data_IF_501135273442
#
_entry.id   IF_501135273442
#
_cell.length_a   1.000
_cell.length_b   1.000
_cell.length_c   1.000
_cell.angle_alpha   90.00
_cell.angle_beta   90.00
_cell.angle_gamma   90.00
#
_symmetry.space_group_name_H-M   'P 1'
#
loop_
_entity.id
_entity.type
_entity.pdbx_description
1 polymer ?
#
# COMPACT_ATOMS: atom_id res chain seq x y z
N UNK A 1 -5.32 -34.67 -19.46
CA UNK A 1 -5.08 -33.04 -20.34
C UNK A 1 -6.36 -32.39 -20.15
N UNK A 2 -7.57 -33.00 -21.22
CA UNK A 2 -8.64 -32.55 -21.69
C UNK A 2 -9.43 -32.13 -20.32
N UNK A 3 -9.47 -33.07 -19.42
CA UNK A 3 -10.44 -32.85 -17.93
C UNK A 3 -9.71 -31.76 -17.77
N UNK A 4 -8.14 -31.16 -17.13
CA UNK A 4 -7.61 -29.82 -16.99
C UNK A 4 -8.19 -28.91 -17.16
N UNK A 5 -8.42 -28.71 -18.77
CA UNK A 5 -8.75 -26.89 -19.55
C UNK A 5 -10.33 -27.07 -19.61
N UNK A 6 -10.95 -28.21 -19.27
CA UNK A 6 -12.65 -28.00 -18.75
C UNK A 6 -12.85 -27.36 -17.26
N UNK A 7 -11.77 -27.76 -16.48
CA UNK A 7 -11.86 -27.46 -15.23
C UNK A 7 -12.07 -26.08 -15.16
N UNK A 8 -10.66 -25.47 -15.84
CA UNK A 8 -10.80 -24.18 -15.95
C UNK A 8 -11.86 -22.99 -16.78
N UNK A 9 -12.17 -24.00 -17.67
CA UNK A 9 -13.72 -23.33 -18.53
C UNK A 9 -14.77 -23.24 -17.23
N UNK A 10 -15.01 -24.35 -16.54
CA UNK A 10 -16.01 -24.62 -15.32
C UNK A 10 -15.53 -23.52 -14.35
N UNK A 11 -14.51 -23.55 -13.58
CA UNK A 11 -13.95 -22.26 -12.66
C UNK A 11 -14.51 -21.02 -13.21
N UNK A 12 -13.86 -20.39 -14.60
CA UNK A 12 -14.41 -19.35 -14.81
C UNK A 12 -15.92 -19.21 -15.12
N UNK A 13 -16.94 -19.77 -15.26
CA UNK A 13 -18.33 -20.16 -15.39
C UNK A 13 -18.73 -20.06 -13.88
N UNK A 14 -18.39 -20.39 -12.78
CA UNK A 14 -18.64 -20.28 -11.83
C UNK A 14 -19.01 -18.77 -10.88
N UNK A 15 -17.66 -18.07 -11.42
CA UNK A 15 -17.58 -16.82 -11.10
C UNK A 15 -18.50 -15.87 -11.25
N UNK A 16 -19.88 -16.36 -12.22
CA UNK A 16 -20.71 -15.04 -11.93
C UNK A 16 -21.39 -13.88 -11.16
N UNK A 17 -20.89 -12.96 -11.09
CA UNK A 17 -21.25 -11.83 -10.14
C UNK A 17 -23.12 -12.46 -9.44
N UNK A 18 -23.76 -12.85 -10.25
CA UNK A 18 -25.15 -12.81 -10.37
C UNK A 18 -25.35 -13.89 -9.04
N UNK A 19 -24.09 -14.95 -8.59
CA UNK A 19 -25.08 -15.78 -8.15
C UNK A 19 -23.91 -15.84 -6.62
N UNK A 20 -23.20 -14.86 -6.04
CA UNK A 20 -22.54 -14.32 -4.73
C UNK A 20 -23.64 -13.73 -4.12
N UNK A 21 -23.96 -14.87 -2.95
CA UNK A 21 -24.72 -14.57 -1.45
C UNK A 21 -23.62 -13.16 -0.49
N UNK A 22 -22.71 -13.37 -0.63
CA UNK A 22 -21.79 -12.82 -0.14
C UNK A 22 -21.67 -11.09 -0.43
N UNK A 23 -21.78 -10.75 -1.39
CA UNK A 23 -22.01 -10.05 -2.40
C UNK A 23 -23.37 -8.97 -2.13
N UNK A 24 -24.60 -9.74 -1.77
CA UNK A 24 -25.42 -8.83 -1.67
C UNK A 24 -25.54 -9.06 0.18
N UNK A 25 -25.08 -9.56 0.71
CA UNK A 25 -24.80 -9.29 2.28
C UNK A 25 -24.34 -8.06 2.73
N UNK A 26 -22.84 -7.93 1.53
CA UNK A 26 -22.02 -6.91 2.07
C UNK A 26 -22.35 -5.40 1.73
N UNK A 27 -23.74 -5.25 0.92
CA UNK A 27 -24.34 -4.72 0.65
C UNK A 27 -25.61 -3.69 1.18
N UNK A 28 -26.10 -4.43 2.13
CA UNK A 28 -27.29 -4.34 3.11
C UNK A 28 -26.52 -4.01 4.78
N UNK A 29 -25.16 -4.18 4.95
CA UNK A 29 -24.33 -3.38 6.12
C UNK A 29 -23.49 -2.34 5.87
N UNK A 30 -24.41 -1.70 6.85
CA UNK A 30 -23.42 -0.27 6.92
C UNK A 30 -21.80 -0.25 7.61
N UNK A 31 -21.07 -0.78 6.59
CA UNK A 31 -19.46 -0.38 6.97
C UNK A 31 -19.67 0.70 7.69
N UNK A 32 -18.93 1.15 9.02
CA UNK A 32 -18.71 2.85 8.93
C UNK A 32 -16.78 2.91 8.92
N UNK A 33 -16.22 1.81 9.23
CA UNK A 33 -15.05 1.79 9.55
C UNK A 33 -14.00 0.81 8.12
N UNK A 34 -13.68 1.72 7.62
CA UNK A 34 -13.15 0.76 6.48
C UNK A 34 -12.57 1.47 5.73
N UNK A 35 -10.76 1.40 6.33
CA UNK A 35 -9.66 2.44 5.87
C UNK A 35 -9.10 1.79 4.83
N UNK A 36 -9.00 0.76 4.48
CA UNK A 36 -8.88 0.01 3.46
C UNK A 36 -9.85 -0.02 2.11
N UNK A 37 -10.89 0.84 1.98
CA UNK A 37 -11.73 0.89 1.05
C UNK A 37 -12.00 1.84 0.61
N UNK A 38 -11.89 2.15 -1.05
CA UNK A 38 -12.00 2.99 -1.97
C UNK A 38 -13.15 3.96 -1.87
N UNK A 39 -13.92 2.92 -2.21
CA UNK A 39 -15.38 3.05 -2.24
C UNK A 39 -15.83 3.84 -1.04
N UNK A 40 -15.56 3.15 0.26
CA UNK A 40 -16.31 3.88 1.25
C UNK A 40 -14.78 5.51 1.67
N UNK A 41 -14.10 5.60 1.21
CA UNK A 41 -13.32 6.60 1.14
C UNK A 41 -13.99 7.21 0.23
N UNK A 42 -13.71 7.03 -1.22
CA UNK A 42 -14.96 8.02 -2.28
C UNK A 42 -16.62 8.46 -1.28
N UNK A 43 -16.89 8.13 -0.47
CA UNK A 43 -18.25 8.10 0.33
C UNK A 43 -17.68 9.36 1.25
N UNK A 44 -16.82 9.36 1.89
CA UNK A 44 -16.59 9.94 2.89
C UNK A 44 -15.96 11.54 2.18
N UNK A 45 -14.96 11.38 1.42
CA UNK A 45 -14.56 12.44 0.69
C UNK A 45 -15.72 13.37 -0.46
N UNK A 46 -16.99 12.75 -1.12
CA UNK A 46 -17.82 13.07 -1.49
C UNK A 46 -18.70 14.05 -0.36
N UNK A 47 -18.48 13.83 0.93
CA UNK A 47 -19.05 14.72 1.68
C UNK A 47 -18.51 16.35 1.74
N UNK A 48 -17.51 16.31 1.50
CA UNK A 48 -17.12 17.52 1.22
C UNK A 48 -16.85 18.82 0.22
N UNK A 49 -17.95 18.73 -0.18
CA UNK A 49 -18.64 19.57 -1.77
C UNK A 49 -18.76 20.72 -1.20
N UNK A 50 -19.29 21.78 0.13
CA UNK A 50 -18.91 22.74 0.43
C UNK A 50 -17.62 23.06 1.03
N UNK A 51 -16.76 22.42 1.16
CA UNK A 51 -15.14 22.47 1.85
C UNK A 51 -14.22 23.49 1.28
N UNK A 52 -14.58 24.62 2.72
CA UNK A 52 -13.52 25.72 1.61
C UNK A 52 -11.76 26.14 1.33
N UNK A 53 -11.33 24.62 1.94
CA UNK A 53 -9.98 24.20 1.66
C UNK A 53 -9.72 23.21 0.86
N UNK A 54 -9.92 22.97 -0.36
CA UNK A 54 -10.01 22.29 -1.72
C UNK A 54 -8.74 22.07 -2.30
N UNK A 55 -7.37 22.78 -1.90
CA UNK A 55 -5.98 22.38 -2.65
C UNK A 55 -5.40 21.54 -2.24
N UNK A 56 -4.89 20.86 -2.94
CA UNK A 56 -4.57 19.52 -2.63
C UNK A 56 -2.88 19.82 -1.87
N UNK A 57 -2.77 20.97 -2.19
CA UNK A 57 -1.04 21.37 -1.48
C UNK A 57 -0.98 22.16 -0.31
N UNK A 58 -1.86 21.98 0.07
CA UNK A 58 -2.38 22.09 1.55
C UNK A 58 -2.38 20.88 2.70
N UNK A 59 -1.74 21.09 3.34
CA UNK A 59 -1.29 19.25 4.35
C UNK A 59 -3.10 19.42 4.94
N UNK A 60 -4.31 20.40 5.16
CA UNK A 60 -5.39 20.18 5.89
C UNK A 60 -6.64 20.16 4.41
N UNK A 61 -6.35 19.84 3.15
CA UNK A 61 -7.20 19.35 2.68
C UNK A 61 -8.68 18.36 2.82
N UNK A 62 -9.51 18.32 2.07
CA UNK A 62 -10.66 17.61 1.99
C UNK A 62 -10.24 15.88 2.27
N UNK A 63 -9.32 16.03 1.46
CA UNK A 63 -8.66 14.50 1.21
C UNK A 63 -8.22 13.83 2.39
N UNK A 64 -6.84 14.77 3.19
CA UNK A 64 -6.41 14.10 4.15
C UNK A 64 -7.76 14.43 5.30
N UNK A 65 -8.77 14.84 5.41
CA UNK A 65 -9.61 14.88 6.79
C UNK A 65 -10.66 13.56 6.22
N UNK A 66 -10.66 13.17 4.66
CA UNK A 66 -11.76 11.92 4.28
C UNK A 66 -10.60 10.76 4.86
N UNK A 67 -9.03 10.39 4.38
CA UNK A 67 -8.26 10.01 4.60
C UNK A 67 -8.40 9.45 6.54
N UNK A 68 -8.64 10.63 7.36
CA UNK A 68 -8.35 10.36 8.76
C UNK A 68 -10.26 9.82 9.12
N UNK A 69 -11.06 9.55 8.33
CA UNK A 69 -12.07 9.37 8.77
C UNK A 69 -12.79 10.39 8.96
N UNK A 70 -13.14 11.24 8.64
CA UNK A 70 -13.81 12.31 9.00
C UNK A 70 -14.96 12.63 7.68
N UNK A 71 -15.78 12.95 7.55
CA UNK A 71 -16.98 13.65 6.72
C UNK A 71 -17.29 15.38 6.84
N UNK A 72 -17.56 15.44 5.88
CA UNK A 72 -18.22 17.20 6.17
C UNK A 72 -19.48 16.88 6.29
N UNK A 73 -19.93 17.71 7.55
CA UNK A 73 -21.41 17.84 7.58
C UNK A 73 -22.38 19.28 7.92
N UNK A 74 -21.14 20.17 6.87
CA UNK A 74 -21.80 21.43 6.92
C UNK A 74 -20.25 22.53 6.33
N UNK A 75 -20.19 23.78 6.46
CA UNK A 75 -19.38 23.94 5.49
C UNK A 75 -18.12 24.28 6.21
N UNK A 76 -18.27 24.17 7.54
CA UNK A 76 -16.26 23.96 8.00
C UNK A 76 -16.21 22.66 9.41
N UNK A 77 -17.61 21.92 9.05
CA UNK A 77 -17.89 21.44 10.20
C UNK A 77 -17.32 19.90 9.71
N UNK A 78 -16.66 18.96 10.43
CA UNK A 78 -16.29 17.66 10.29
C UNK A 78 -16.69 16.73 11.21
N UNK A 79 -17.41 15.68 10.73
CA UNK A 79 -17.78 14.60 12.15
C UNK A 79 -17.07 12.96 11.60
N UNK A 80 -16.61 12.54 12.50
CA UNK A 80 -16.50 11.11 12.87
C UNK A 80 -17.75 10.38 12.36
N UNK A 81 -17.94 9.55 11.47
CA UNK A 81 -19.01 8.65 11.64
C UNK A 81 -19.13 7.30 13.09
N UNK A 82 -17.47 7.13 13.22
CA UNK A 82 -17.49 6.16 13.72
C UNK A 82 -17.57 6.49 15.25
N UNK A 83 -17.01 7.81 16.04
CA UNK A 83 -16.99 7.67 17.22
C UNK A 83 -17.37 9.28 17.21
N UNK A 84 -18.75 9.69 16.46
CA UNK A 84 -19.18 10.90 16.48
C UNK A 84 -19.17 12.48 17.16
N UNK A 85 -17.40 12.62 17.22
CA UNK A 85 -16.92 13.62 17.81
C UNK A 85 -17.06 14.55 16.54
N UNK A 86 -17.44 15.77 16.72
CA UNK A 86 -17.60 17.01 15.88
C UNK A 86 -15.83 17.74 16.01
N UNK A 87 -15.64 18.53 14.88
CA UNK A 87 -14.26 19.26 14.90
C UNK A 87 -14.59 20.09 13.93
N UNK A 88 -15.00 22.11 14.44
CA UNK A 88 -15.52 22.82 13.69
C UNK A 88 -13.94 23.62 13.17
N UNK A 89 -13.83 23.71 11.57
CA UNK A 89 -12.45 24.30 11.04
C UNK A 89 -12.83 26.05 11.23
N UNK A 90 -13.48 26.63 11.90
CA UNK A 90 -13.02 27.94 12.22
C UNK A 90 -11.55 28.16 11.99
N UNK A 91 -11.20 28.11 10.84
CA UNK A 91 -9.28 28.85 10.86
C UNK A 91 -9.77 30.04 10.03
N UNK A 92 -9.31 31.40 11.02
CA UNK A 92 -8.95 32.18 10.48
C UNK A 92 -7.72 32.15 9.54
N UNK A 93 -7.85 32.98 8.79
CA UNK A 93 -7.34 33.01 7.13
C UNK A 93 -5.82 33.58 7.85
N UNK A 94 -4.87 33.27 8.34
CA UNK A 94 -3.72 33.49 8.43
C UNK A 94 -2.76 32.43 9.20
N UNK A 95 -3.09 31.39 8.78
CA UNK A 95 -2.22 30.31 8.99
C UNK A 95 -1.11 30.12 8.02
N UNK A 96 0.11 30.64 9.02
CA UNK A 96 1.52 30.36 8.09
C UNK A 96 1.80 29.09 8.55
N UNK A 97 3.11 28.35 7.77
CA UNK A 97 3.22 27.27 7.61
C UNK A 97 3.61 26.37 8.41
N UNK A 98 4.05 26.90 9.63
CA UNK A 98 3.96 26.29 10.97
C UNK A 98 2.83 25.77 11.70
N UNK A 99 1.90 25.85 11.53
CA UNK A 99 0.32 25.34 11.97
C UNK A 99 0.18 23.70 10.98
N UNK A 100 0.81 23.43 10.16
CA UNK A 100 0.40 23.00 9.33
C UNK A 100 0.55 21.14 10.41
N UNK A 101 1.60 21.00 10.90
CA UNK A 101 1.65 19.79 11.75
C UNK A 101 0.54 20.09 13.15
N UNK A 102 0.28 20.98 14.14
CA UNK A 102 -1.08 21.20 14.42
C UNK A 102 -2.08 20.58 13.98
N UNK A 103 -2.32 20.97 12.67
CA UNK A 103 -3.86 20.78 11.90
C UNK A 103 -4.14 18.67 12.00
N UNK A 104 -2.64 18.80 11.26
CA UNK A 104 -2.58 17.45 10.91
C UNK A 104 -2.53 16.10 12.45
N UNK A 105 -2.13 16.72 13.40
CA UNK A 105 -2.25 16.26 14.87
C UNK A 105 -3.68 16.20 14.60
N UNK A 106 -4.14 17.44 14.57
CA UNK A 106 -5.80 17.62 15.01
C UNK A 106 -6.45 16.33 14.27
N UNK A 107 -6.44 15.95 12.69
CA UNK A 107 -7.03 15.03 12.14
C UNK A 107 -6.82 13.76 12.84
N UNK A 108 -6.00 13.37 13.85
CA UNK A 108 -5.81 12.24 14.66
C UNK A 108 -6.35 11.90 15.92
N UNK A 109 -5.64 13.27 16.45
CA UNK A 109 -6.37 13.60 17.83
C UNK A 109 -7.99 13.84 18.22
N UNK A 110 -8.61 14.23 17.35
CA UNK A 110 -9.96 15.01 17.84
C UNK A 110 -10.76 13.93 17.94
N UNK A 111 -10.45 12.58 17.54
CA UNK A 111 -11.10 11.38 17.90
C UNK A 111 -11.24 11.31 19.25
N UNK A 112 -12.69 10.68 19.82
CA UNK A 112 -12.31 9.84 21.17
C UNK A 112 -11.35 8.71 21.25
N UNK A 113 -10.68 8.65 22.24
CA UNK A 113 -9.52 8.19 22.64
C UNK A 113 -9.61 6.72 22.64
N UNK A 114 -10.69 5.75 22.10
CA UNK A 114 -11.04 4.47 21.80
C UNK A 114 -11.87 4.40 20.18
N UNK A 115 -11.26 4.99 19.72
CA UNK A 115 -11.83 5.36 18.15
C UNK A 115 -10.78 4.74 17.13
N UNK A 116 -11.36 3.80 16.63
CA UNK A 116 -9.77 3.13 15.86
C UNK A 116 -9.54 4.42 14.48
N UNK A 117 -9.95 4.84 13.89
CA UNK A 117 -9.40 6.06 13.35
C UNK A 117 -8.20 6.82 13.70
N UNK A 118 -8.29 7.05 15.34
CA UNK A 118 -7.03 7.41 15.87
C UNK A 118 -5.62 6.57 15.75
N UNK A 119 -6.14 5.09 15.52
CA UNK A 119 -4.98 4.49 15.43
C UNK A 119 -4.33 4.21 13.66
N UNK A 120 -5.29 4.16 13.00
CA UNK A 120 -5.21 3.90 11.79
C UNK A 120 -5.77 4.52 10.88
N UNK A 121 -5.52 5.61 10.31
CA UNK A 121 -6.41 6.13 8.87
C UNK A 121 -6.39 5.69 7.34
N UNK A 122 -6.19 5.79 6.36
CA UNK A 122 -6.39 5.20 4.83
C UNK A 122 -4.84 5.79 4.56
N UNK A 123 -4.13 4.94 5.51
CA UNK A 123 -2.64 5.02 4.83
C UNK A 123 -2.49 4.01 3.69
N UNK A 124 -2.88 4.19 2.28
CA UNK A 124 -3.00 3.25 1.62
C UNK A 124 -1.69 2.79 0.83
N UNK A 125 -0.45 3.29 1.85
CA UNK A 125 1.28 2.85 1.59
C UNK A 125 1.17 1.24 2.32
N UNK A 126 0.83 1.77 3.69
CA UNK A 126 1.41 0.69 4.89
C UNK A 126 0.49 -0.62 4.47
N UNK A 127 -0.59 -0.06 4.26
CA UNK A 127 -1.88 -1.51 4.10
C UNK A 127 -1.69 -1.99 2.81
N UNK A 128 -1.31 -1.73 1.70
CA UNK A 128 -1.14 -2.57 0.55
C UNK A 128 0.79 -3.30 0.49
N UNK A 129 1.87 -2.73 1.57
CA UNK A 129 2.73 -3.00 1.80
C UNK A 129 2.94 -4.72 2.74
N UNK A 130 1.83 -4.62 3.46
CA UNK A 130 1.48 -5.28 4.61
C UNK A 130 0.86 -6.35 3.74
N UNK A 131 -0.38 -6.36 2.83
CA UNK A 131 -1.21 -7.43 1.72
C UNK A 131 0.55 -7.36 0.79
N UNK A 132 1.07 -6.48 0.79
CA UNK A 132 2.31 -7.13 -0.73
C UNK A 132 3.06 -8.37 0.47
N UNK A 133 3.33 -8.29 1.41
CA UNK A 133 4.32 -9.26 2.07
C UNK A 133 3.55 -10.62 2.19
N UNK A 134 2.27 -10.54 2.67
CA UNK A 134 1.37 -11.67 3.40
C UNK A 134 1.35 -12.47 1.70
N UNK A 135 0.90 -11.79 0.54
CA UNK A 135 0.63 -12.48 -1.24
C UNK A 135 1.74 -12.92 -1.08
N UNK A 136 3.21 -12.51 -0.90
CA UNK A 136 4.59 -13.04 -1.13
C UNK A 136 4.65 -14.50 -0.52
N UNK A 137 4.52 -14.15 1.10
CA UNK A 137 4.37 -14.94 2.16
C UNK A 137 4.13 -16.62 1.41
N UNK A 138 2.62 -16.19 1.07
CA UNK A 138 1.72 -17.19 0.88
C UNK A 138 2.11 -18.15 -0.45
N UNK A 139 2.77 -17.38 -1.80
CA UNK A 139 3.20 -17.66 -2.74
C UNK A 139 4.38 -18.05 -2.76
N UNK A 140 5.22 -18.03 -1.59
CA UNK A 140 6.37 -18.66 -1.61
C UNK A 140 6.24 -19.89 -1.02
N UNK A 141 5.06 -20.42 -0.43
CA UNK A 141 5.01 -22.22 -0.22
C UNK A 141 4.87 -23.05 -0.92
N UNK A 142 4.08 -22.20 -2.62
CA UNK A 142 4.06 -22.88 -3.50
C UNK A 142 5.07 -23.14 -4.23
N UNK A 143 5.32 -25.17 -4.90
CA UNK A 143 5.99 -25.33 -5.73
C UNK A 143 6.30 -25.15 -6.45
N UNK A 144 5.31 -25.36 -7.08
CA UNK A 144 5.00 -25.59 -8.78
C UNK A 144 4.51 -23.68 -9.42
N UNK A 145 5.42 -23.07 -9.27
CA UNK A 145 4.95 -21.94 -10.02
C UNK A 145 5.77 -21.09 -10.92
N UNK A 146 5.08 -21.01 -11.56
CA UNK A 146 5.95 -19.95 -13.30
C UNK A 146 7.41 -19.38 -13.21
N UNK A 147 7.98 -20.91 -13.93
CA UNK A 147 9.66 -20.33 -13.40
C UNK A 147 9.71 -19.00 -14.85
N UNK A 148 9.09 -18.34 -15.81
CA UNK A 148 9.38 -17.62 -16.54
C UNK A 148 7.90 -16.68 -16.39
N UNK A 149 8.68 -15.50 -15.86
CA UNK A 149 7.55 -14.08 -16.02
C UNK A 149 7.52 -13.33 -17.03
N UNK A 150 6.75 -13.06 -17.98
CA UNK A 150 7.17 -11.48 -18.53
C UNK A 150 6.00 -10.56 -17.97
N UNK A 151 7.05 -9.56 -17.77
CA UNK A 151 6.86 -8.28 -16.80
C UNK A 151 7.38 -7.14 -18.24
N UNK A 152 6.05 -6.00 -17.68
CA UNK A 152 6.40 -4.95 -18.59
C UNK A 152 7.66 -4.18 -18.46
N UNK A 153 8.20 -3.29 -19.43
CA UNK A 153 9.45 -3.28 -19.89
C UNK A 153 9.54 -1.70 -18.88
N UNK A 154 8.62 -1.28 -18.15
CA UNK A 154 8.81 -0.08 -17.40
C UNK A 154 8.76 -0.66 -15.50
N UNK A 155 9.06 -1.77 -15.57
CA UNK A 155 8.99 -2.49 -13.95
C UNK A 155 10.63 -2.46 -14.36
N UNK A 156 10.84 -1.92 -12.88
CA UNK A 156 12.45 -1.79 -12.05
C UNK A 156 12.23 -3.12 -11.52
N UNK A 157 12.96 -3.78 -11.96
CA UNK A 157 13.51 -5.32 -11.99
C UNK A 157 14.46 -5.16 -10.21
N UNK A 158 15.16 -4.15 -10.46
CA UNK A 158 16.05 -3.93 -8.79
C UNK A 158 15.73 -4.01 -7.78
N UNK A 159 13.51 -3.97 -7.49
CA UNK A 159 13.49 -4.00 -6.47
C UNK A 159 13.18 -5.49 -6.11
N UNK A 160 12.99 -6.32 -6.83
CA UNK A 160 12.37 -7.26 -6.71
C UNK A 160 13.70 -9.17 -6.93
N UNK A 161 13.45 -9.52 -5.88
CA UNK A 161 14.54 -10.73 -5.50
C UNK A 161 14.11 -12.08 -6.03
N UNK A 162 12.39 -12.33 -6.20
CA UNK A 162 12.07 -13.35 -6.42
C UNK A 162 10.44 -13.61 -7.14
N UNK A 163 10.31 -14.04 -8.14
CA UNK A 163 8.81 -14.34 -8.63
C UNK A 163 7.65 -14.24 -7.99
N UNK A 164 7.83 -14.91 -6.52
CA UNK A 164 6.71 -15.03 -6.04
C UNK A 164 6.56 -13.02 -5.76
N UNK A 165 7.80 -12.06 -5.39
CA UNK A 165 7.03 -10.66 -5.60
C UNK A 165 6.76 -10.42 -6.59
N UNK A 166 7.30 -10.76 -7.66
CA UNK A 166 6.43 -9.91 -8.73
C UNK A 166 4.93 -10.32 -9.16
N UNK A 167 4.73 -11.97 -8.86
CA UNK A 167 3.53 -12.10 -8.93
C UNK A 167 2.57 -11.43 -7.63
N UNK A 168 3.24 -10.78 -6.67
CA UNK A 168 2.58 -10.39 -5.55
C UNK A 168 2.07 -8.99 -5.77
N UNK A 169 3.42 -8.31 -6.51
CA UNK A 169 3.16 -6.82 -6.76
C UNK A 169 2.04 -6.65 -8.17
N UNK A 170 1.58 -6.96 -8.78
CA UNK A 170 0.54 -7.65 -9.77
C UNK A 170 -0.79 -7.61 -9.44
N UNK A 171 -0.98 -8.19 -8.12
CA UNK A 171 -2.29 -8.71 -6.95
C UNK A 171 -2.20 -10.40 -7.60
N UNK A 172 -1.64 -10.72 -7.95
CA UNK A 172 -1.53 -12.46 -7.58
C UNK A 172 -1.52 -13.30 -6.67
N UNK A 173 -2.09 -14.17 -6.18
CA UNK A 173 -2.19 -15.21 -5.11
C UNK A 173 -2.18 -15.91 -5.25
N UNK A 174 -1.86 -16.80 -3.79
CA UNK A 174 -1.98 -18.88 -4.02
C UNK A 174 -3.34 -19.10 -3.54
N UNK A 175 -3.83 -19.82 -4.22
CA UNK A 175 -5.25 -21.11 -3.37
C UNK A 175 -4.64 -22.18 -4.03
N UNK A 176 -5.46 -22.44 -2.79
CA UNK A 176 -5.06 -24.37 -2.90
C UNK A 176 -6.64 -25.01 -2.50
N UNK A 177 -7.44 -25.69 -4.04
CA UNK A 177 -8.23 -26.33 -3.64
C UNK A 177 -8.00 -27.66 -3.84
N UNK A 178 -8.16 -28.26 -3.02
CA UNK A 178 -7.90 -30.00 -2.59
C UNK A 178 -6.52 -30.63 -3.51
N UNK A 179 -5.90 -29.56 -3.28
CA UNK A 179 -4.02 -29.88 -3.69
C UNK A 179 -3.95 -29.45 -4.90
N UNK A 180 -4.69 -28.73 -5.39
CA UNK A 180 -4.51 -27.88 -6.51
C UNK A 180 -4.31 -26.92 -6.68
N UNK A 181 -2.91 -26.28 -6.55
CA UNK A 181 -2.63 -24.73 -6.68
C UNK A 181 -3.38 -23.79 -8.22
N UNK A 182 -3.77 -23.07 -7.18
CA UNK A 182 -4.33 -21.52 -8.40
C UNK A 182 -3.40 -20.16 -7.85
N UNK A 183 -3.05 -19.90 -9.26
CA UNK A 183 -3.03 -18.56 -8.87
C UNK A 183 -4.20 -17.32 -9.04
N UNK A 184 -4.43 -16.95 -8.33
CA UNK A 184 -5.73 -16.00 -7.99
C UNK A 184 -5.85 -14.51 -8.01
N UNK A 185 -6.36 -13.33 -8.51
CA UNK A 185 -6.42 -12.43 -9.02
C UNK A 185 -7.63 -12.34 -7.64
N UNK A 186 -7.54 -11.70 -6.31
CA UNK A 186 -8.78 -11.37 -5.81
C UNK A 186 -9.72 -10.07 -5.79
N UNK A 187 -9.07 -9.42 -6.83
CA UNK A 187 -9.80 -8.13 -7.84
C UNK A 187 -10.43 -7.92 -9.09
N UNK A 188 -9.80 -9.00 -9.76
CA UNK A 188 -10.57 -9.75 -11.00
C UNK A 188 -11.50 -11.14 -11.10
N UNK A 189 -11.34 -11.50 -9.78
CA UNK A 189 -11.77 -12.90 -9.67
C UNK A 189 -10.79 -13.93 -10.93
N UNK A 190 -9.49 -13.54 -11.25
CA UNK A 190 -9.26 -14.61 -12.34
C UNK A 190 -8.80 -15.60 -11.81
N UNK A 191 -8.29 -17.00 -11.92
CA UNK A 191 -7.90 -17.91 -11.69
C UNK A 191 -7.37 -19.05 -12.42
N UNK A 192 -6.51 -19.12 -12.42
CA UNK A 192 -5.46 -19.68 -13.90
C UNK A 192 -4.05 -20.88 -12.87
N UNK A 193 -4.27 -22.08 -13.11
CA UNK A 193 -3.48 -23.54 -12.91
C UNK A 193 -1.73 -22.31 -13.31
N UNK A 194 -0.78 -22.57 -12.56
CA UNK A 194 0.74 -22.61 -12.51
C UNK A 194 1.00 -23.71 -14.18
N UNK A 195 0.21 -24.94 -13.89
CA UNK A 195 1.12 -25.55 -15.06
C UNK A 195 0.72 -25.30 -16.29
N UNK A 196 -0.46 -24.65 -16.55
CA UNK A 196 -1.40 -24.34 -18.31
C UNK A 196 0.32 -23.65 -18.95
N UNK A 197 1.73 -23.10 -18.32
CA UNK A 197 2.61 -21.97 -18.75
C UNK A 197 3.69 -23.09 -19.00
N UNK A 198 3.86 -24.32 -18.31
CA UNK A 198 4.83 -25.46 -18.08
C UNK A 198 4.51 -26.41 -19.67
N UNK A 199 4.04 -26.54 -20.18
CA UNK A 199 3.53 -27.40 -21.41
C UNK A 199 4.11 -26.53 -23.12
N UNK A 200 4.12 -25.31 -22.93
CA UNK A 200 3.98 -24.28 -23.89
C UNK A 200 5.86 -23.75 -23.45
N UNK A 201 7.29 -24.40 -23.03
CA UNK A 201 8.15 -23.90 -22.79
C UNK A 201 8.81 -22.40 -23.23
N UNK A 202 8.05 -21.66 -24.31
CA UNK A 202 7.98 -20.46 -24.73
C UNK A 202 7.22 -19.30 -24.43
N UNK A 203 6.43 -19.45 -23.99
CA UNK A 203 5.13 -18.60 -23.73
C UNK A 203 5.55 -17.71 -22.53
N UNK A 204 5.58 -18.06 -21.64
CA UNK A 204 5.83 -17.94 -20.03
C UNK A 204 4.75 -17.00 -19.33
N UNK A 205 4.85 -16.82 -18.18
CA UNK A 205 3.28 -16.20 -17.46
C UNK A 205 3.76 -14.72 -17.48
N UNK A 206 2.15 -14.02 -18.52
CA UNK A 206 2.16 -12.73 -18.84
C UNK A 206 1.75 -12.30 -17.60
N UNK A 207 1.97 -11.42 -16.58
CA UNK A 207 1.81 -10.75 -15.50
C UNK A 207 0.90 -9.97 -15.65
N UNK A 208 0.97 -8.81 -16.53
CA UNK A 208 -0.73 -8.33 -16.95
C UNK A 208 -1.66 -9.24 -18.09
N UNK A 209 -1.69 -9.48 -18.62
CA UNK A 209 -1.94 -10.33 -19.84
C UNK A 209 -3.06 -11.16 -19.49
N UNK A 210 -2.69 -11.97 -18.57
CA UNK A 210 -3.01 -12.93 -17.71
C UNK A 210 -4.50 -12.39 -16.72
N UNK A 211 -4.78 -11.65 -16.61
CA UNK A 211 -5.43 -10.75 -15.46
C UNK A 211 -6.91 -10.55 -16.78
N UNK A 212 -7.76 -10.28 -16.02
CA UNK A 212 -9.17 -9.48 -16.88
C UNK A 212 -8.69 -7.98 -17.25
N UNK A 213 -9.05 -7.55 -18.50
CA UNK A 213 -8.68 -6.33 -18.96
C UNK A 213 -9.16 -4.96 -17.89
N UNK A 214 -10.26 -5.82 -17.19
CA UNK A 214 -11.13 -4.33 -16.66
C UNK A 214 -10.04 -4.46 -15.06
N UNK A 215 -8.78 -5.55 -14.47
CA UNK A 215 -8.51 -5.39 -13.32
C UNK A 215 -7.79 -4.07 -13.04
N UNK A 216 -8.36 -3.56 -12.01
CA UNK A 216 -7.61 -2.36 -10.73
C UNK A 216 -5.79 -2.53 -11.23
N UNK A 217 -5.79 -3.71 -11.36
CA UNK A 217 -4.27 -3.65 -11.12
C UNK A 217 -3.39 -3.76 -12.15
N UNK A 218 -3.79 -3.68 -13.26
CA UNK A 218 -3.58 -3.55 -15.00
C UNK A 218 -4.14 -1.81 -15.36
N UNK A 219 -5.55 -1.67 -14.94
CA UNK A 219 -6.57 -0.68 -15.68
C UNK A 219 -6.52 0.21 -14.60
N UNK A 220 -5.96 1.42 -14.89
CA UNK A 220 -5.82 2.39 -14.04
C UNK A 220 -7.48 3.39 -14.12
N UNK A 221 -8.10 3.21 -15.46
CA UNK A 221 -9.77 3.46 -15.86
C UNK A 221 -10.21 2.94 -14.35
N UNK A 222 -10.04 1.84 -14.78
CA UNK A 222 -11.18 1.12 -13.60
C UNK A 222 -11.12 1.19 -12.38
N UNK A 223 -10.44 2.14 -11.39
CA UNK A 223 -10.39 2.86 -10.72
C UNK A 223 -10.54 4.48 -10.50
N UNK A 224 -10.33 5.15 -11.64
CA UNK A 224 -10.09 6.49 -12.15
C UNK A 224 -8.62 6.69 -11.13
N UNK A 225 -8.20 5.56 -11.26
CA UNK A 225 -6.52 6.32 -10.50
C UNK A 225 -5.64 7.02 -11.72
N UNK A 226 -4.59 7.50 -11.54
CA UNK A 226 -3.89 8.07 -12.80
C UNK A 226 -2.90 7.62 -13.05
N UNK A 227 -2.68 5.95 -12.27
CA UNK A 227 -1.77 4.78 -12.46
C UNK A 227 -2.70 3.04 -11.95
N UNK A 228 -1.81 2.15 -12.95
CA UNK A 228 -2.24 1.30 -12.50
C UNK A 228 -1.75 0.55 -11.16
N UNK A 229 -2.72 -0.41 -10.66
CA UNK A 229 -2.15 -0.60 -9.06
C UNK A 229 -0.93 -1.08 -8.98
N UNK A 230 -0.38 -1.94 -10.18
CA UNK A 230 0.90 -2.62 -9.51
C UNK A 230 1.73 -1.32 -9.61
N UNK A 231 1.75 -0.27 -10.03
CA UNK A 231 2.38 0.92 -10.55
C UNK A 231 2.82 1.44 -9.27
N UNK A 232 1.73 1.53 -8.39
CA UNK A 232 1.88 2.49 -6.90
C UNK A 232 1.73 1.53 -5.75
N UNK A 233 1.67 0.27 -6.01
CA UNK A 233 2.52 -0.60 -5.17
C UNK A 233 4.25 -0.88 -5.26
N UNK A 234 4.68 -0.32 -6.40
CA UNK A 234 6.09 -0.42 -7.08
C UNK A 234 6.54 0.55 -6.40
N UNK A 235 5.81 2.07 -6.76
CA UNK A 235 6.43 2.49 -6.42
C UNK A 235 6.61 3.09 -4.77
N UNK A 236 5.80 2.69 -4.34
CA UNK A 236 5.40 2.32 -2.28
C UNK A 236 6.87 1.95 -1.67
N UNK A 237 7.07 0.51 -2.48
CA UNK A 237 8.23 0.08 -2.08
C UNK A 237 9.66 0.32 -2.48
N UNK A 238 9.22 1.38 -3.34
CA UNK A 238 10.82 2.37 -4.02
C UNK A 238 11.30 3.14 -2.84
N UNK A 239 9.63 3.86 -2.50
CA UNK A 239 10.23 4.87 -1.64
C UNK A 239 10.39 4.25 0.09
N UNK A 240 10.19 3.05 0.21
CA UNK A 240 10.91 2.58 1.70
C UNK A 240 12.30 1.86 1.42
N UNK A 241 12.11 1.16 0.26
CA UNK A 241 14.15 0.95 0.17
C UNK A 241 14.73 2.28 0.25
N UNK A 242 14.34 3.21 -0.49
CA UNK A 242 15.09 4.26 -0.11
C UNK A 242 15.09 5.03 0.86
N UNK A 243 14.21 5.21 1.74
CA UNK A 243 14.13 5.54 3.53
C UNK A 243 15.24 4.84 4.28
N UNK A 244 14.76 3.25 3.83
CA UNK A 244 16.20 2.41 4.63
C UNK A 244 17.61 2.95 4.06
N UNK A 245 17.53 2.53 3.06
CA UNK A 245 18.96 2.82 2.66
C UNK A 245 19.58 4.18 3.01
N UNK A 246 18.77 5.63 3.02
CA UNK A 246 19.08 6.84 3.81
C UNK A 246 19.33 6.58 5.37
N UNK A 247 18.32 5.91 5.96
CA UNK A 247 18.55 5.97 7.48
C UNK A 247 19.89 4.72 7.76
N UNK A 248 20.25 4.06 7.48
CA UNK A 248 21.22 3.53 7.49
C UNK A 248 22.89 4.24 6.90
N UNK A 249 22.73 4.80 6.02
CA UNK A 249 23.83 5.86 5.81
C UNK A 249 24.07 7.12 6.91
N UNK A 250 23.02 7.32 7.01
CA UNK A 250 22.92 8.17 8.31
C UNK A 250 23.84 8.11 9.81
N UNK A 251 22.70 6.32 10.11
CA UNK A 251 23.18 5.68 11.22
C UNK A 251 25.12 5.11 10.92
N UNK A 252 25.17 5.15 9.88
CA UNK A 252 27.01 5.17 9.32
C UNK A 252 27.67 6.16 9.64
N UNK A 253 26.87 7.17 9.14
CA UNK A 253 28.32 8.52 8.92
C UNK A 253 27.96 9.20 10.44
N UNK A 254 27.15 8.50 11.43
CA UNK A 254 26.66 9.34 12.62
C UNK A 254 28.28 8.39 13.53
N UNK A 255 28.27 7.01 13.32
CA UNK A 255 28.87 5.71 13.37
C UNK A 255 30.95 6.93 13.06
N UNK A 256 31.15 6.76 11.94
CA UNK A 256 32.36 7.08 11.10
C UNK A 256 32.79 8.68 12.42
N UNK A 257 31.94 10.03 12.57
CA UNK A 257 32.06 11.09 13.25
C UNK A 257 32.32 10.39 14.08
N UNK A 258 31.75 9.65 15.24
CA UNK A 258 32.10 9.12 16.56
C UNK A 258 33.78 8.89 16.59
N UNK A 259 33.96 7.62 15.67
CA UNK A 259 35.25 7.11 15.68
C UNK A 259 36.28 8.44 14.96
N UNK A 260 35.86 9.33 14.43
CA UNK A 260 36.81 10.32 13.91
C UNK A 260 37.17 11.31 14.92
N UNK A 261 36.43 11.33 16.04
CA UNK A 261 36.59 12.16 17.21
C UNK A 261 37.80 11.41 18.26
N UNK A 262 37.09 10.31 18.42
CA UNK A 262 37.85 9.31 19.79
C UNK A 262 39.31 9.24 19.28
N UNK A 263 39.14 8.75 17.55
CA UNK A 263 40.46 8.73 17.36
C UNK A 263 41.79 10.36 17.36
N UNK A 264 41.03 11.29 17.39
CA UNK A 264 41.19 13.06 17.17
C UNK A 264 41.97 12.88 19.25
N UNK A 265 40.69 12.92 19.53
CA UNK A 265 40.94 12.46 21.49
C UNK A 265 42.75 11.43 21.71
N UNK A 266 42.57 10.81 20.99
CA UNK A 266 43.44 9.91 21.37
C UNK A 266 44.98 9.78 20.43
N UNK A 267 45.07 10.70 19.54
CA UNK A 267 45.90 11.22 18.93
C UNK A 267 46.77 12.70 19.81
N UNK A 268 45.36 13.33 20.46
CA UNK A 268 46.16 14.52 21.42
C UNK A 268 46.83 14.10 22.64
N UNK A 269 45.77 13.06 23.18
CA UNK A 269 46.47 12.52 24.52
C UNK A 269 48.25 11.84 24.30
N UNK A 270 48.23 10.71 23.05
CA UNK A 270 49.38 11.10 23.25
C UNK A 270 50.45 11.89 22.53
N UNK A 271 50.02 13.47 22.20
CA UNK A 271 50.98 14.50 21.89
C UNK A 271 51.13 14.62 23.16
N UNK A 272 50.18 14.85 24.25
CA UNK A 272 50.60 15.44 25.21
C UNK A 272 51.34 14.84 26.42
N UNK A 273 51.49 13.51 25.97
CA UNK A 273 52.01 12.12 26.91
C UNK A 273 54.10 12.60 26.44
N UNK A 274 53.68 12.78 24.64
CA UNK A 274 55.26 12.85 24.33
C UNK A 274 55.99 14.14 24.53
N UNK A 275 55.34 15.54 25.00
CA UNK A 275 55.70 16.63 25.27
C UNK A 275 55.99 16.37 27.50
N UNK A 276 55.40 15.77 28.05
CA UNK A 276 55.75 15.23 29.36
C UNK A 276 56.75 14.23 29.51
N UNK A 277 57.49 14.52 28.43
CA UNK A 277 58.93 12.91 28.73
C UNK A 277 59.69 14.13 28.24
N UNK A 278 59.73 15.25 27.73
CA UNK A 278 60.59 15.67 27.72
C UNK A 278 61.22 16.99 28.44
N UNK A 279 60.50 17.42 29.16
CA UNK A 279 60.49 18.04 30.59
C UNK A 279 61.42 17.73 31.58
#
# INVERSE_FOLDING_TARGET
MHSKRKLDALLNSLDDPKSSLMLQSIENKKIVYAPWCRSQFSKRLSTFWLFRYHSIDLPFNAVAWAKHGWTCIGETTVQCQLCKQQVDLKMEMEAQLDESEAIVSQMETAHAENCNWRKKSCDDGKIAIEAFNERAKKLDTFKELPERLKVPEDMKIDLVKKNTEILSIFGWNGLEIDGILLLVCTACHRRIGPWNFELEKKKGFDVIFEHRNYCPWINSTSQISAEPGWKILCNWLQHLSKSKSLNIKDSLDVRLKRLRTTLGDILSQNICLKKNIFR
#
